data_IF_682730545082
#
_entry.id   IF_682730545082
#
_cell.length_a   1.000
_cell.length_b   1.000
_cell.length_c   1.000
_cell.angle_alpha   90.00
_cell.angle_beta   90.00
_cell.angle_gamma   90.00
#
_symmetry.space_group_name_H-M   'P 1'
#
loop_
_entity.id
_entity.type
_entity.pdbx_description
1 polymer ?
#
# COMPACT_ATOMS: atom_id res chain seq x y z
N UNK A 1 5.86 10.18 3.73
CA UNK A 1 6.06 9.25 2.28
C UNK A 1 6.45 9.92 1.63
N UNK A 2 6.07 11.65 0.40
CA UNK A 2 6.33 12.14 -0.10
C UNK A 2 7.64 12.91 -0.50
N UNK A 3 8.10 13.58 0.89
CA UNK A 3 9.31 13.83 1.44
C UNK A 3 10.53 13.11 1.28
N UNK A 4 9.88 11.52 1.83
CA UNK A 4 11.10 10.24 1.66
C UNK A 4 11.84 9.55 0.26
N UNK A 5 10.32 9.68 -0.50
CA UNK A 5 10.53 8.89 -1.58
C UNK A 5 10.91 9.59 -2.79
N UNK A 6 10.42 10.79 -2.80
CA UNK A 6 10.05 11.70 -3.90
C UNK A 6 8.61 11.68 -4.80
N UNK A 7 7.95 10.82 -4.63
CA UNK A 7 6.77 10.14 -5.79
C UNK A 7 5.42 11.35 -4.57
N UNK A 8 4.99 12.04 -5.43
CA UNK A 8 3.61 12.47 -5.80
C UNK A 8 2.72 11.74 -5.53
N UNK A 9 2.20 11.98 -4.40
CA UNK A 9 0.50 11.29 -3.80
C UNK A 9 -0.68 11.97 -3.72
N UNK A 10 -0.45 13.26 -4.63
CA UNK A 10 -1.43 14.02 -4.18
C UNK A 10 -3.25 13.41 -4.93
N UNK A 11 -2.64 12.63 -5.83
CA UNK A 11 -3.63 12.17 -6.00
C UNK A 11 -4.36 10.14 -5.91
N UNK A 12 -3.56 9.94 -4.55
CA UNK A 12 -4.08 8.78 -3.95
C UNK A 12 -5.24 9.13 -2.87
N UNK A 13 -5.93 8.30 -3.27
CA UNK A 13 -7.67 8.15 -2.57
C UNK A 13 -7.15 6.95 -1.15
N UNK A 14 -8.52 7.33 -0.35
CA UNK A 14 -7.94 6.51 0.94
C UNK A 14 -9.39 6.10 1.59
N UNK A 15 -9.97 5.34 1.55
CA UNK A 15 -11.25 4.58 1.65
C UNK A 15 -11.41 3.49 2.86
N UNK A 16 -11.00 4.93 4.20
CA UNK A 16 -11.11 4.38 5.78
C UNK A 16 -12.20 3.39 6.04
N UNK A 17 -12.72 2.46 6.94
CA UNK A 17 -13.70 1.87 6.75
C UNK A 17 -14.24 0.95 5.62
N UNK A 18 -13.24 0.52 5.08
CA UNK A 18 -13.60 -0.14 3.58
C UNK A 18 -14.20 -1.76 4.15
N UNK A 19 -15.31 -2.66 3.53
CA UNK A 19 -15.52 -3.39 3.39
C UNK A 19 -14.36 -4.37 2.19
N UNK A 20 -13.87 -3.93 1.35
CA UNK A 20 -13.43 -4.23 0.71
C UNK A 20 -12.26 -5.38 0.73
N UNK A 21 -10.88 -4.87 2.10
CA UNK A 21 -9.48 -5.86 2.76
C UNK A 21 -10.72 -7.29 3.03
N UNK A 22 -11.62 -7.10 3.51
CA UNK A 22 -12.25 -8.33 4.12
C UNK A 22 -12.29 -9.60 2.97
N UNK A 23 -13.07 -9.65 1.73
CA UNK A 23 -13.22 -10.10 0.44
C UNK A 23 -11.85 -10.78 -0.33
N UNK A 24 -10.58 -10.42 0.62
CA UNK A 24 -9.24 -10.76 0.26
C UNK A 24 -8.31 -11.21 1.61
N UNK A 25 -9.30 -11.10 2.51
CA UNK A 25 -8.73 -11.97 3.69
C UNK A 25 -7.68 -10.83 4.32
N UNK A 26 -7.62 -9.65 3.41
CA UNK A 26 -6.50 -8.61 3.94
C UNK A 26 -7.31 -7.32 5.16
N UNK A 27 -6.35 -6.55 5.80
CA UNK A 27 -6.25 -5.48 6.93
C UNK A 27 -6.40 -4.74 6.00
N UNK A 28 -5.65 -4.45 4.79
CA UNK A 28 -5.88 -3.42 3.98
C UNK A 28 -5.22 -3.75 2.79
N UNK A 29 -5.29 -3.00 1.56
CA UNK A 29 -4.69 -2.94 0.21
C UNK A 29 -4.33 -1.53 -0.39
N UNK A 30 -3.37 -1.69 -1.39
CA UNK A 30 -2.99 -0.32 -2.05
C UNK A 30 -3.28 -1.03 -3.56
N UNK A 31 -3.89 -0.73 -4.37
CA UNK A 31 -4.51 -1.03 -5.64
C UNK A 31 -4.17 0.43 -6.66
N UNK A 32 -3.40 0.62 -7.29
CA UNK A 32 -3.39 1.47 -8.33
C UNK A 32 -2.98 3.08 -7.41
N UNK A 33 -4.24 3.58 -7.10
CA UNK A 33 -3.74 5.08 -6.87
C UNK A 33 -4.86 5.15 -5.54
N UNK A 34 -5.64 3.93 -5.03
CA UNK A 34 -6.33 3.61 -3.99
C UNK A 34 -6.13 2.84 -2.95
N UNK A 35 -6.29 3.42 -1.39
CA UNK A 35 -5.55 2.42 -0.44
C UNK A 35 -7.00 1.99 0.13
N UNK A 36 -7.21 0.91 0.65
CA UNK A 36 -8.77 0.54 1.16
C UNK A 36 -8.56 0.08 3.19
N UNK A 37 -8.71 0.71 3.61
CA UNK A 37 -8.31 -0.10 5.44
C UNK A 37 -9.55 -0.22 6.04
N UNK A 38 -9.84 -1.50 6.48
CA UNK A 38 -10.97 -1.82 7.15
C UNK A 38 -11.02 -1.38 8.45
N UNK A 39 -11.71 -1.58 9.14
CA UNK A 39 -12.81 -0.84 10.46
C UNK A 39 -11.11 -0.76 11.44
N UNK A 40 -10.86 0.10 12.28
CA UNK A 40 -9.71 0.05 12.41
C UNK A 40 -8.20 -0.55 12.84
N UNK A 41 -7.90 -0.30 11.39
CA UNK A 41 -6.90 -0.78 10.69
C UNK A 41 -5.61 0.59 9.85
N UNK A 42 -5.96 1.93 10.56
CA UNK A 42 -5.60 2.72 9.89
C UNK A 42 -3.95 3.20 9.96
N UNK A 43 -3.58 2.31 11.00
CA UNK A 43 -1.91 1.96 11.02
C UNK A 43 -1.22 1.17 10.39
N UNK A 44 -1.81 0.48 9.38
CA UNK A 44 -1.34 -0.22 7.97
C UNK A 44 -1.53 0.93 6.97
N UNK A 45 -2.12 2.05 7.20
CA UNK A 45 -1.75 3.56 5.87
C UNK A 45 0.11 3.84 5.16
N UNK A 46 0.66 3.80 6.50
CA UNK A 46 1.83 4.40 6.11
C UNK A 46 2.51 2.81 5.08
N UNK A 47 2.49 1.92 5.66
CA UNK A 47 3.08 0.53 4.94
C UNK A 47 2.50 1.07 3.34
N UNK A 48 1.01 0.84 3.04
CA UNK A 48 0.05 0.73 2.06
C UNK A 48 0.44 1.98 1.19
N UNK A 49 0.97 3.24 1.72
CA UNK A 49 1.49 4.24 1.18
C UNK A 49 2.62 3.94 0.17
N UNK A 50 3.65 2.76 0.68
CA UNK A 50 4.96 2.26 0.34
C UNK A 50 4.28 1.43 -0.60
N UNK A 51 3.72 0.88 -1.07
CA UNK A 51 2.82 0.12 -2.26
C UNK A 51 3.08 0.86 -3.21
N UNK A 52 2.02 1.71 -3.13
CA UNK A 52 1.85 2.90 -3.87
C UNK A 52 2.99 3.48 -4.52
N UNK A 53 4.31 3.83 -3.76
CA UNK A 53 5.39 4.55 -4.34
C UNK A 53 5.89 3.01 -5.50
N UNK A 54 6.02 1.44 -4.55
CA UNK A 54 6.55 1.22 -5.16
C UNK A 54 5.80 1.03 -7.12
N UNK A 55 4.66 0.94 -6.80
CA UNK A 55 3.89 1.02 -8.15
C UNK A 55 3.94 2.40 -8.78
N UNK A 56 4.05 2.74 -8.17
CA UNK A 56 4.35 4.48 -9.07
C UNK A 56 5.99 4.43 -9.91
N UNK A 57 6.70 4.07 -9.30
CA UNK A 57 8.14 3.43 -9.75
C UNK A 57 8.39 2.32 -10.56
N UNK A 58 7.50 1.75 -10.85
CA UNK A 58 7.77 0.52 -11.45
C UNK A 58 8.37 -1.02 -11.04
N UNK A 59 8.64 -0.97 -9.65
CA UNK A 59 8.78 -1.72 -9.01
C UNK A 59 7.78 -3.32 -9.02
N UNK A 60 6.73 -2.95 -8.94
CA UNK A 60 5.62 -3.33 -9.17
C UNK A 60 5.76 -4.65 -10.25
N UNK A 61 5.84 -5.82 -10.50
CA UNK A 61 5.43 -7.00 -11.38
C UNK A 61 4.67 -8.13 -11.06
N UNK A 62 3.22 -7.85 -11.57
CA UNK A 62 2.04 -8.75 -11.04
C UNK A 62 2.98 -10.56 -10.82
N UNK A 63 3.15 -10.85 -9.79
CA UNK A 63 3.31 -12.45 -10.11
C UNK A 63 2.42 -13.71 -9.59
N UNK A 64 1.17 -13.12 -9.03
CA UNK A 64 -0.36 -14.19 -8.83
C UNK A 64 -1.43 -13.14 -9.59
N UNK A 65 -2.45 -13.88 -9.82
CA UNK A 65 -3.52 -13.16 -10.03
C UNK A 65 -4.86 -13.42 -9.08
N UNK A 66 -4.86 -13.09 -8.03
CA UNK A 66 -6.54 -13.66 -7.27
C UNK A 66 -7.74 -12.71 -7.22
N UNK A 67 -8.69 -13.80 -8.18
CA UNK A 67 -10.15 -12.79 -7.93
C UNK A 67 -9.57 -11.88 -8.95
N UNK A 68 -8.72 -11.75 -9.81
CA UNK A 68 -8.92 -10.65 -11.06
C UNK A 68 -8.02 -9.19 -10.50
N UNK A 69 -7.41 -9.61 -9.23
CA UNK A 69 -6.61 -8.53 -8.37
C UNK A 69 -4.84 -9.54 -8.85
N UNK A 70 -4.31 -8.27 -9.85
CA UNK A 70 -3.15 -8.21 -9.86
C UNK A 70 -1.75 -8.21 -8.84
N UNK A 71 -1.94 -8.97 -7.97
CA UNK A 71 -0.81 -9.08 -6.93
C UNK A 71 1.02 -9.58 -6.98
N UNK A 72 1.81 -8.62 -6.58
CA UNK A 72 3.27 -9.27 -6.27
C UNK A 72 3.36 -9.60 -4.51
N UNK A 73 4.02 -11.06 -4.54
CA UNK A 73 3.77 -11.26 -3.43
C UNK A 73 5.90 -11.52 -2.86
N UNK A 74 6.34 -10.99 -4.05
CA UNK A 74 7.75 -10.47 -3.50
C UNK A 74 8.16 -9.90 -2.21
N UNK A 75 8.56 -10.79 -1.17
CA UNK A 75 8.76 -10.37 0.15
C UNK A 75 9.93 -9.52 0.12
N UNK A 76 10.65 -8.90 -0.44
CA UNK A 76 11.44 -8.21 -0.56
C UNK A 76 10.77 -6.80 -0.44
N UNK A 77 9.92 -6.73 -1.54
CA UNK A 77 8.82 -5.47 -1.94
C UNK A 77 8.03 -5.29 -0.31
N UNK A 78 7.50 -6.02 0.39
CA UNK A 78 6.99 -6.02 1.53
C UNK A 78 7.84 -5.59 2.70
N UNK A 79 9.06 -5.29 2.39
CA UNK A 79 10.08 -5.55 3.80
C UNK A 79 10.05 -4.06 3.44
N UNK A 80 10.53 -3.59 1.99
CA UNK A 80 10.72 -2.12 1.44
C UNK A 80 9.32 -1.16 2.25
N UNK A 81 8.35 -1.64 1.95
CA UNK A 81 7.23 -0.38 1.94
C UNK A 81 7.29 -0.47 3.62
N UNK A 82 7.07 -2.09 4.13
CA UNK A 82 7.05 -1.66 5.48
C UNK A 82 8.16 -0.38 6.23
N UNK A 83 9.63 -0.56 5.80
CA UNK A 83 10.30 0.27 6.53
C UNK A 83 9.96 1.47 5.74
N UNK A 84 9.85 1.87 4.61
CA UNK A 84 9.08 3.22 3.75
C UNK A 84 7.98 3.89 5.39
N UNK A 85 7.33 2.98 5.27
CA UNK A 85 6.09 2.99 6.47
C UNK A 85 7.10 3.60 7.72
N UNK A 86 7.95 3.03 8.34
CA UNK A 86 8.24 2.99 9.45
C UNK A 86 9.31 4.42 9.67
N UNK A 87 9.95 4.73 8.36
CA UNK A 87 10.43 5.42 8.41
C UNK A 87 9.72 7.18 8.09
N UNK A 88 8.55 7.12 7.85
CA UNK A 88 7.73 7.77 7.72
C UNK A 88 6.79 8.56 8.82
N UNK A 89 6.50 6.93 9.68
CA UNK A 89 5.94 7.52 10.42
C UNK A 89 7.13 7.99 11.70
N UNK A 90 8.09 7.98 11.47
CA UNK A 90 8.62 8.30 12.70
C UNK A 90 9.19 9.83 12.38
N UNK A 91 9.31 10.34 11.62
CA UNK A 91 9.64 11.44 11.82
C UNK A 91 8.83 12.72 11.67
N UNK A 92 8.00 12.56 12.67
CA UNK A 92 6.71 13.90 13.01
C UNK A 92 7.19 13.17 14.68
#
# INVERSE_FOLDING_TARGET
>A
MEKLTGVNLKNVRVYYNSDKPEQVQAHAYAQGQSIYIAPGQEQHLPHELGHIVQQAKGMVKPTVNINGLEINDDPWLEEHATELGNIASNRF
#
